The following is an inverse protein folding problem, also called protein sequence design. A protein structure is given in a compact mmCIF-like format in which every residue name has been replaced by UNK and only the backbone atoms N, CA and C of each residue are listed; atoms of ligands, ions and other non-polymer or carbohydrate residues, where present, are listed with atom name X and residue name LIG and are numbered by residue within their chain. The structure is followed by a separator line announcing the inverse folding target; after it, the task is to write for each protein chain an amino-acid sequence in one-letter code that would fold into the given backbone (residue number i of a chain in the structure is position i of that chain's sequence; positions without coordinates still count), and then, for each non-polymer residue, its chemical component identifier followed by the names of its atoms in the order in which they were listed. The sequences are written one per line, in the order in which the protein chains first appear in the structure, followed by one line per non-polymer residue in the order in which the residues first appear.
data_IF_371849596628
#
_entry.id   IF_371849596628
#
_cell.length_a   1.000
_cell.length_b   1.000
_cell.length_c   1.000
_cell.angle_alpha   90.00
_cell.angle_beta   90.00
_cell.angle_gamma   90.00
#
_symmetry.space_group_name_H-M   'P 1'
#
loop_
_entity.id
_entity.type
_entity.pdbx_description
1 polymer ?
#
# COMPACT_ATOMS: atom_id res chain seq x y z
N UNK A 1 -1.02 -11.18 -14.84
CA UNK A 1 -0.04 -10.46 -14.95
C UNK A 1 0.39 -10.46 -13.55
N UNK A 2 1.75 -11.13 -12.49
CA UNK A 2 2.38 -10.96 -11.35
C UNK A 2 2.51 -9.93 -10.84
N UNK A 3 2.52 -8.73 -11.98
CA UNK A 3 3.57 -7.25 -11.93
C UNK A 3 3.20 -6.69 -10.53
N UNK A 4 2.40 -6.71 -9.80
CA UNK A 4 2.31 -6.04 -8.27
C UNK A 4 2.30 -7.15 -7.15
N UNK A 5 1.24 -8.05 -7.47
CA UNK A 5 1.53 -9.15 -6.80
C UNK A 5 2.47 -9.88 -6.35
N UNK A 6 3.66 -10.08 -6.69
CA UNK A 6 5.13 -10.29 -6.21
C UNK A 6 5.60 -9.67 -4.78
N UNK A 7 5.12 -8.40 -5.05
CA UNK A 7 5.92 -7.29 -3.63
C UNK A 7 4.57 -8.00 -2.64
N UNK A 8 3.75 -7.95 -2.88
CA UNK A 8 2.73 -8.51 -1.65
C UNK A 8 3.46 -9.70 -0.94
N UNK A 9 3.59 -10.76 -1.81
CA UNK A 9 4.03 -11.74 -1.54
C UNK A 9 5.93 -11.49 -0.92
N UNK A 10 6.52 -11.03 -1.46
CA UNK A 10 7.72 -10.44 -1.02
C UNK A 10 8.03 -10.22 0.63
N UNK A 11 7.07 -9.09 0.57
CA UNK A 11 6.30 -8.73 1.94
C UNK A 11 6.55 -9.59 3.30
N UNK A 12 5.41 -10.47 2.92
CA UNK A 12 5.04 -11.47 3.90
C UNK A 12 6.40 -12.23 3.92
N UNK A 13 7.17 -12.77 2.79
CA UNK A 13 8.13 -14.22 2.87
C UNK A 13 9.31 -13.27 3.85
N UNK A 14 9.36 -11.73 3.77
CA UNK A 14 10.80 -11.16 4.64
C UNK A 14 10.15 -10.88 5.89
N UNK A 15 8.59 -11.19 6.46
CA UNK A 15 7.81 -10.74 7.52
C UNK A 15 7.74 -9.51 7.76
N UNK A 16 7.48 -8.50 6.96
CA UNK A 16 6.75 -7.64 7.37
C UNK A 16 5.54 -7.42 6.84
N UNK A 17 4.48 -7.07 7.77
CA UNK A 17 3.45 -6.83 8.15
C UNK A 17 2.81 -5.56 6.48
N UNK A 18 1.32 -6.51 5.61
CA UNK A 18 1.13 -5.61 4.80
C UNK A 18 -0.18 -5.17 4.75
N UNK A 19 -0.51 -3.98 4.31
CA UNK A 19 -1.76 -3.35 4.65
C UNK A 19 -2.32 -3.20 3.01
N UNK A 20 -3.69 -3.25 2.98
CA UNK A 20 -3.85 -3.57 1.34
C UNK A 20 -5.15 -2.20 1.35
N UNK A 21 -4.99 -1.15 0.44
CA UNK A 21 -6.18 -0.06 0.88
C UNK A 21 -7.18 0.00 -0.71
N UNK A 22 -8.20 -0.71 -0.81
CA UNK A 22 -8.45 -1.25 -2.13
C UNK A 22 -10.11 -1.23 -2.10
N UNK A 23 -10.98 -0.67 -2.31
CA UNK A 23 -12.36 -0.90 -2.36
C UNK A 23 -13.07 -2.28 -3.16
N UNK A 24 -12.59 -3.12 -4.28
CA UNK A 24 -12.42 -4.31 -4.23
C UNK A 24 -11.75 -5.44 -4.22
N UNK A 25 -11.69 -6.91 -4.65
CA UNK A 25 -10.56 -8.12 -3.81
C UNK A 25 -9.56 -7.58 -4.31
N UNK A 26 -8.53 -8.02 -3.82
CA UNK A 26 -6.97 -8.36 -4.62
C UNK A 26 -7.31 -10.06 -4.34
N UNK A 27 -5.59 -10.18 -5.29
CA UNK A 27 -4.99 -11.01 -5.25
C UNK A 27 -4.55 -11.57 -3.74
N UNK A 28 -4.11 -10.84 -3.36
CA UNK A 28 -3.36 -10.59 -2.13
C UNK A 28 -3.99 -10.66 -0.63
N UNK A 29 -5.36 -10.48 -1.01
CA UNK A 29 -6.06 -9.82 0.63
C UNK A 29 -6.11 -10.98 1.61
N UNK A 30 -6.15 -12.54 1.25
CA UNK A 30 -5.59 -13.53 2.34
C UNK A 30 -4.19 -13.64 3.12
N UNK A 31 -3.16 -12.60 2.42
CA UNK A 31 -1.67 -12.35 2.88
C UNK A 31 -1.67 -11.07 3.66
N UNK A 32 -2.88 -10.16 3.59
CA UNK A 32 -2.73 -9.13 4.04
C UNK A 32 -2.95 -9.32 5.64
N UNK A 33 -2.45 -8.35 6.54
CA UNK A 33 -2.41 -8.13 8.11
C UNK A 33 -3.37 -7.40 8.27
N UNK A 34 -3.82 -6.21 7.02
CA UNK A 34 -5.17 -4.97 7.26
C UNK A 34 -5.31 -5.16 6.07
N UNK A 35 -6.68 -4.81 5.87
CA UNK A 35 -7.51 -4.73 4.60
C UNK A 35 -8.71 -3.55 4.96
N UNK A 36 -8.32 -2.35 4.17
CA UNK A 36 -9.20 -1.27 4.28
C UNK A 36 -10.09 -1.19 2.98
N UNK A 37 -11.30 -1.92 2.97
CA UNK A 37 -11.87 -1.08 1.68
C UNK A 37 -12.45 -0.17 1.33
N UNK A 38 -11.89 0.86 1.13
CA UNK A 38 -11.74 2.18 0.48
C UNK A 38 -10.99 2.55 -0.55
N UNK A 39 -11.34 3.81 -0.64
CA UNK A 39 -10.54 4.70 -1.83
C UNK A 39 -9.45 5.12 -1.54
N UNK A 40 -7.91 4.78 -2.25
CA UNK A 40 -7.19 4.56 -2.08
C UNK A 40 -6.46 6.09 -1.91
N UNK A 41 -7.11 7.04 -3.25
CA UNK A 41 -6.78 8.49 -2.99
C UNK A 41 -7.22 9.39 -1.47
N UNK A 42 -8.39 9.25 -1.25
CA UNK A 42 -8.96 9.54 -0.05
C UNK A 42 -8.19 8.81 1.17
N UNK A 43 -7.84 7.60 0.84
CA UNK A 43 -6.85 7.41 2.53
C UNK A 43 -5.37 7.85 2.30
N UNK A 44 -4.60 8.06 1.22
CA UNK A 44 -3.40 8.71 1.25
C UNK A 44 -3.53 10.18 1.32
N UNK A 45 -4.67 11.15 0.79
CA UNK A 45 -5.01 12.21 1.13
C UNK A 45 -5.36 12.50 2.66
N UNK A 46 -5.90 11.71 3.46
CA UNK A 46 -5.84 11.65 4.86
C UNK A 46 -4.59 10.78 5.70
N UNK A 47 -4.27 10.32 5.20
CA UNK A 47 -2.83 9.65 5.91
C UNK A 47 -1.65 11.24 5.95
N UNK A 48 -1.71 11.22 4.46
CA UNK A 48 -0.60 12.57 4.45
C UNK A 48 -1.01 13.55 5.53
N UNK A 49 -2.16 13.63 5.83
CA UNK A 49 -2.61 15.05 6.31
C UNK A 49 -2.42 14.91 7.90
N UNK A 50 -2.20 13.61 8.37
CA UNK A 50 -2.25 12.62 9.61
C UNK A 50 -0.65 12.60 9.50
N UNK A 51 0.21 12.66 9.03
CA UNK A 51 2.03 12.52 9.17
C UNK A 51 2.26 13.99 8.90
N UNK A 52 1.63 14.68 9.02
CA UNK A 52 2.39 16.65 9.24
C UNK A 52 2.83 16.24 7.46
N UNK A 53 3.37 17.67 7.50
CA UNK A 53 3.89 18.06 5.56
C UNK A 53 5.16 17.38 6.03
N UNK A 54 5.42 16.15 5.08
CA UNK A 54 6.23 15.06 4.73
C UNK A 54 6.83 15.74 3.88
N UNK A 55 8.02 16.48 3.66
CA UNK A 55 8.52 16.73 2.21
C UNK A 55 8.91 15.48 1.48
N UNK A 56 8.38 15.48 0.36
CA UNK A 56 8.34 14.66 -0.99
C UNK A 56 10.13 14.61 -1.22
N UNK A 57 10.47 14.27 -0.26
CA UNK A 57 12.04 13.67 -1.31
C UNK A 57 12.01 12.82 -1.98
N UNK A 58 11.21 12.76 -3.01
CA UNK A 58 11.38 12.12 -4.43
C UNK A 58 12.85 12.61 -5.66
N UNK A 59 13.74 12.20 -5.49
CA UNK A 59 14.29 12.67 -7.23
C UNK A 59 13.77 11.62 -7.72
N UNK A 60 13.29 12.50 -8.82
CA UNK A 60 12.56 11.89 -9.90
C UNK A 60 14.00 11.86 -11.17
N UNK A 61 14.60 10.25 -11.27
CA UNK A 61 15.81 10.63 -12.26
C UNK A 61 15.23 10.92 -13.70
N UNK A 62 16.02 11.29 -14.19
CA UNK A 62 15.83 11.77 -15.62
C UNK A 62 15.78 10.55 -16.39
#
# INVERSE_FOLDING_TARGET
VYSGYRFCRQAVESGKPLAIVNRGTTRADELATLKLSMDGAQVLQALVQQLGSVQPSVRVAP
#
